data_IF_200617984640
#
_entry.id   IF_200617984640
#
_cell.length_a   1.000
_cell.length_b   1.000
_cell.length_c   1.000
_cell.angle_alpha   90.00
_cell.angle_beta   90.00
_cell.angle_gamma   90.00
#
_symmetry.space_group_name_H-M   'P 1'
#
loop_
_entity.id
_entity.type
_entity.pdbx_description
1 polymer ?
#
# COMPACT_ATOMS: atom_id res chain seq x y z
N UNK A 1 -40.41 -50.50 21.92
CA UNK A 1 -39.63 -51.01 21.18
C UNK A 1 -38.22 -50.01 21.05
N UNK A 2 -37.42 -50.79 21.23
CA UNK A 2 -35.91 -49.99 21.20
C UNK A 2 -35.85 -48.59 21.11
N UNK A 3 -34.79 -47.44 22.03
CA UNK A 3 -33.59 -48.31 22.59
C UNK A 3 -32.41 -47.11 22.69
N UNK A 4 -32.37 -46.92 24.04
CA UNK A 4 -31.08 -46.28 24.80
C UNK A 4 -30.26 -45.11 23.30
N UNK A 5 -29.98 -44.40 23.64
CA UNK A 5 -28.16 -43.63 24.27
C UNK A 5 -27.89 -42.35 24.79
N UNK A 6 -27.51 -42.43 25.67
CA UNK A 6 -26.85 -41.50 26.58
C UNK A 6 -25.15 -42.05 25.77
N UNK A 7 -24.52 -40.76 25.41
CA UNK A 7 -23.74 -40.44 24.43
C UNK A 7 -23.38 -38.72 24.31
N UNK A 8 -22.84 -38.07 24.44
CA UNK A 8 -21.59 -37.91 25.63
C UNK A 8 -21.36 -36.25 25.47
N UNK A 9 -21.11 -36.08 26.62
CA UNK A 9 -20.91 -34.83 27.25
C UNK A 9 -19.23 -34.26 27.17
N UNK A 10 -18.20 -34.76 26.17
CA UNK A 10 -17.40 -34.43 26.67
C UNK A 10 -16.69 -33.90 24.95
N UNK A 11 -17.01 -33.31 23.72
CA UNK A 11 -16.15 -33.10 23.15
C UNK A 11 -17.00 -32.24 22.09
N UNK A 12 -16.84 -30.61 22.52
CA UNK A 12 -16.82 -29.76 22.11
C UNK A 12 -16.03 -28.31 23.14
N UNK A 13 -14.77 -28.78 23.68
CA UNK A 13 -14.23 -27.88 23.84
C UNK A 13 -13.19 -26.91 22.85
N UNK A 14 -13.70 -25.86 22.22
CA UNK A 14 -13.30 -24.87 22.02
C UNK A 14 -14.33 -23.61 22.14
N UNK A 15 -14.94 -23.13 22.82
CA UNK A 15 -14.99 -21.46 22.96
C UNK A 15 -14.01 -20.48 22.31
N UNK A 16 -14.08 -20.17 21.35
CA UNK A 16 -12.81 -19.50 20.67
C UNK A 16 -13.28 -17.82 21.39
N UNK A 17 -12.51 -17.73 22.14
CA UNK A 17 -12.50 -16.21 22.86
C UNK A 17 -12.12 -15.61 21.77
N UNK A 18 -13.25 -14.54 20.63
CA UNK A 18 -13.04 -13.40 20.01
C UNK A 18 -12.19 -12.40 21.27
N UNK A 19 -11.01 -12.47 20.75
CA UNK A 19 -10.33 -11.68 21.55
C UNK A 19 -9.87 -10.02 20.40
N UNK A 20 -10.77 -9.27 20.74
CA UNK A 20 -10.79 -8.02 19.84
C UNK A 20 -9.34 -7.53 19.80
N UNK A 21 -8.27 -7.82 20.54
CA UNK A 21 -7.02 -7.23 20.73
C UNK A 21 -6.18 -7.90 19.39
N UNK A 22 -6.64 -9.19 18.88
CA UNK A 22 -6.56 -9.42 17.67
C UNK A 22 -5.99 -8.91 16.62
N UNK A 23 -7.10 -7.93 16.17
CA UNK A 23 -6.99 -7.14 15.03
C UNK A 23 -6.36 -5.90 15.24
N UNK A 24 -5.60 -5.29 16.49
CA UNK A 24 -5.34 -4.29 16.41
C UNK A 24 -3.78 -4.31 16.10
N UNK A 25 -3.44 -5.69 15.80
CA UNK A 25 -2.00 -5.41 15.44
C UNK A 25 -1.86 -6.40 13.99
N UNK A 26 -3.01 -5.73 12.80
CA UNK A 26 -2.22 -5.90 11.71
C UNK A 26 -1.11 -4.85 11.20
N UNK A 27 -0.04 -5.65 11.83
CA UNK A 27 1.48 -4.99 11.96
C UNK A 27 1.29 -4.66 10.13
N UNK A 28 1.86 -3.64 9.67
CA UNK A 28 1.61 -3.09 7.90
C UNK A 28 2.67 -3.99 7.89
N UNK A 29 2.71 -5.14 7.31
CA UNK A 29 3.67 -5.74 6.78
C UNK A 29 4.96 -5.20 6.04
N UNK A 30 5.89 -4.44 5.97
CA UNK A 30 6.48 -3.31 5.58
C UNK A 30 7.64 -4.86 4.46
N UNK A 31 6.93 -4.84 3.31
CA UNK A 31 8.00 -5.79 2.12
C UNK A 31 8.86 -4.90 1.95
N UNK A 32 9.92 -5.30 1.85
CA UNK A 32 11.32 -4.77 1.28
C UNK A 32 11.11 -5.96 -0.57
N UNK A 33 11.98 -5.25 -1.88
CA UNK A 33 11.87 -5.03 -2.95
C UNK A 33 13.24 -4.58 -3.22
N UNK A 34 13.92 -4.98 -3.94
CA UNK A 34 14.89 -4.57 -4.78
C UNK A 34 14.62 -4.07 -6.53
N UNK A 35 15.12 -2.94 -6.77
CA UNK A 35 14.32 -2.58 -7.88
C UNK A 35 16.13 -2.88 -8.48
N UNK A 36 16.16 -3.03 -10.11
CA UNK A 36 17.44 -2.87 -10.91
C UNK A 36 16.93 -1.65 -12.02
N UNK A 37 18.08 -0.57 -11.75
CA UNK A 37 18.25 0.54 -12.34
C UNK A 37 19.61 0.32 -13.04
N UNK A 38 19.49 1.32 -15.06
CA UNK A 38 20.38 1.21 -15.49
C UNK A 38 21.73 2.65 -14.49
N UNK A 39 22.79 2.17 -14.97
CA UNK A 39 23.38 3.73 -14.59
C UNK A 39 23.00 4.94 -14.33
N UNK A 40 22.14 5.09 -15.42
CA UNK A 40 21.80 7.21 -15.42
C UNK A 40 21.09 7.08 -14.71
N UNK A 41 19.47 5.84 -14.72
CA UNK A 41 18.06 5.86 -13.70
C UNK A 41 18.82 6.06 -11.84
N UNK A 42 19.91 5.18 -12.06
CA UNK A 42 20.08 5.27 -10.55
C UNK A 42 20.77 6.66 -10.07
N UNK A 43 21.48 7.57 -11.18
CA UNK A 43 22.07 8.74 -11.11
C UNK A 43 21.03 9.76 -10.65
N UNK A 44 20.12 9.85 -11.46
CA UNK A 44 18.49 10.64 -11.71
C UNK A 44 17.85 10.58 -10.27
N UNK A 45 18.22 9.61 -9.59
CA UNK A 45 17.41 9.01 -8.50
C UNK A 45 18.01 9.60 -7.76
N UNK A 46 19.33 9.42 -7.48
CA UNK A 46 19.92 10.21 -6.48
C UNK A 46 19.96 11.96 -6.56
N UNK A 47 19.68 12.72 -7.80
CA UNK A 47 19.53 13.56 -8.05
C UNK A 47 18.71 14.48 -7.16
N UNK A 48 17.07 13.40 -8.15
CA UNK A 48 15.77 13.87 -7.09
C UNK A 48 16.10 14.29 -5.86
N UNK A 49 16.94 12.78 -5.23
CA UNK A 49 16.51 12.78 -3.21
C UNK A 49 17.05 13.79 -2.66
N UNK A 50 18.37 14.10 -3.43
CA UNK A 50 19.30 15.00 -3.22
C UNK A 50 18.49 16.48 -3.51
N UNK A 51 17.68 16.99 -4.49
CA UNK A 51 17.38 18.11 -4.63
C UNK A 51 15.52 18.13 -3.92
N UNK A 52 15.24 17.29 -3.52
CA UNK A 52 13.94 17.14 -2.26
C UNK A 52 14.12 16.92 -0.86
N UNK A 53 15.53 16.88 -0.57
CA UNK A 53 15.89 16.84 0.49
C UNK A 53 15.39 15.23 1.13
N UNK A 54 15.36 14.28 0.44
CA UNK A 54 14.64 13.02 0.53
C UNK A 54 15.26 11.76 0.66
N UNK A 55 14.92 10.64 0.85
CA UNK A 55 15.85 9.08 0.55
C UNK A 55 15.40 8.71 -0.84
N UNK A 56 16.40 7.73 -1.30
CA UNK A 56 15.88 7.40 -2.54
C UNK A 56 14.63 6.57 -2.54
N UNK A 57 14.24 5.59 -1.21
CA UNK A 57 13.20 5.48 -0.94
C UNK A 57 11.91 6.03 -1.16
N UNK A 58 11.98 7.05 -0.21
CA UNK A 58 10.50 7.99 -0.30
C UNK A 58 10.94 8.58 -1.83
N UNK A 59 11.57 8.85 -2.67
CA UNK A 59 11.52 9.38 -4.27
C UNK A 59 11.02 8.10 -4.94
N UNK A 60 10.87 6.92 -4.79
CA UNK A 60 10.19 5.91 -5.26
C UNK A 60 8.82 5.49 -4.33
N UNK A 61 8.65 5.79 -3.23
CA UNK A 61 7.26 5.67 -2.58
C UNK A 61 6.49 6.62 -3.07
N UNK A 62 7.08 8.02 -3.21
CA UNK A 62 6.58 8.75 -3.62
C UNK A 62 6.16 9.14 -5.26
N UNK A 63 7.10 8.29 -6.05
CA UNK A 63 6.78 7.96 -7.54
C UNK A 63 5.62 7.07 -7.72
N UNK A 64 5.80 6.04 -6.78
CA UNK A 64 4.60 4.96 -6.91
C UNK A 64 3.59 5.43 -6.76
N UNK A 65 2.68 6.71 -5.54
CA UNK A 65 1.70 7.10 -5.57
C UNK A 65 1.06 8.32 -6.92
N UNK A 66 2.34 8.54 -7.33
CA UNK A 66 2.03 9.67 -8.44
C UNK A 66 1.43 8.65 -9.87
N UNK A 67 1.98 7.10 -9.83
CA UNK A 67 1.64 6.36 -10.94
C UNK A 67 0.31 5.75 -10.51
N UNK A 68 -0.19 5.64 -9.30
CA UNK A 68 -1.43 5.25 -9.13
C UNK A 68 -2.42 6.26 -9.61
N UNK A 69 -2.24 7.89 -9.11
CA UNK A 69 -2.85 9.09 -9.75
C UNK A 69 -3.01 8.98 -11.15
N UNK A 70 -1.86 8.96 -11.91
CA UNK A 70 -1.45 8.91 -13.27
C UNK A 70 -2.79 7.46 -13.64
N UNK A 71 -2.27 6.17 -13.01
CA UNK A 71 -3.24 5.49 -13.94
C UNK A 71 -4.98 5.32 -13.24
N UNK A 72 -5.43 6.12 -12.82
CA UNK A 72 -6.76 6.44 -12.53
C UNK A 72 -7.32 7.46 -14.07
N UNK A 73 -6.52 8.11 -14.03
CA UNK A 73 -7.12 9.18 -15.11
C UNK A 73 -7.11 8.37 -16.74
N UNK A 74 -6.38 7.63 -16.55
CA UNK A 74 -6.38 6.63 -17.93
C UNK A 74 -7.84 6.25 -17.80
N UNK A 75 -8.51 5.34 -16.69
CA UNK A 75 -9.74 4.97 -16.17
C UNK A 75 -11.35 5.83 -16.17
N UNK A 76 -10.72 6.92 -15.79
CA UNK A 76 -11.64 7.51 -15.71
C UNK A 76 -11.50 8.63 -16.40
N UNK A 77 -13.09 8.96 -17.49
CA UNK A 77 -13.47 10.14 -17.81
C UNK A 77 -13.45 11.76 -17.61
N UNK A 78 -12.50 12.68 -18.04
CA UNK A 78 -12.40 13.78 -18.14
C UNK A 78 -11.47 14.54 -16.84
N UNK A 79 -10.86 13.54 -16.59
CA UNK A 79 -10.04 13.38 -15.07
C UNK A 79 -8.29 14.12 -15.53
N UNK A 80 -8.05 15.25 -14.68
CA UNK A 80 -7.00 15.76 -14.98
C UNK A 80 -5.77 16.03 -13.59
N UNK A 81 -4.52 15.48 -13.91
CA UNK A 81 -3.51 16.16 -12.44
C UNK A 81 -2.79 17.08 -12.73
N UNK A 82 -3.40 18.09 -11.48
CA UNK A 82 -3.03 19.44 -11.46
C UNK A 82 -2.00 19.58 -10.16
N UNK A 83 -0.73 19.87 -10.20
CA UNK A 83 0.67 20.13 -9.37
C UNK A 83 0.36 21.43 -8.60
N UNK A 84 -0.29 21.44 -7.42
CA UNK A 84 -0.69 22.64 -6.17
C UNK A 84 0.76 22.85 -5.67
N UNK A 85 0.99 24.00 -5.68
CA UNK A 85 2.26 24.09 -5.06
C UNK A 85 2.09 25.94 -4.36
N UNK A 86 0.97 25.90 -3.14
CA UNK A 86 0.42 26.76 -2.20
C UNK A 86 -0.99 27.14 -2.94
N UNK A 87 -0.86 28.50 -3.77
CA UNK A 87 -1.65 29.59 -4.32
C UNK A 87 -1.61 28.91 -6.20
N UNK A 88 -0.27 28.43 -6.65
CA UNK A 88 -0.16 28.56 -7.47
C UNK A 88 -0.33 26.51 -7.83
N UNK A 89 -1.08 27.26 -9.34
CA UNK A 89 -1.43 25.54 -9.95
C UNK A 89 -0.85 25.45 -11.40
N UNK A 90 0.16 24.32 -11.89
CA UNK A 90 0.59 24.13 -12.79
C UNK A 90 -0.07 23.10 -13.34
N UNK A 91 -0.66 22.47 -14.28
CA UNK A 91 -0.71 21.48 -14.94
C UNK A 91 0.49 20.41 -15.64
N UNK A 92 0.07 19.40 -15.45
CA UNK A 92 1.12 18.37 -15.42
C UNK A 92 0.72 17.54 -16.95
N UNK A 93 1.81 18.16 -17.62
CA UNK A 93 2.04 17.43 -19.27
C UNK A 93 2.85 16.25 -18.88
N UNK A 94 2.92 15.35 -18.89
CA UNK A 94 3.28 13.54 -19.48
C UNK A 94 3.38 13.60 -20.56
N UNK A 95 4.77 13.67 -21.34
CA UNK A 95 4.90 13.54 -22.55
C UNK A 95 6.05 12.77 -22.80
#
# INVERSE_FOLDING_TARGET
>A
MVKMALLDLSDQLSVNRYNPFTELTKKMATRQFRVNLSQKDSEYLKEIAKELDLTESEVIRKGLKLMALYAKTETEEDTQLILQKGNEQRPLLIV
#
